data_IF_933117021702
#
_entry.id   IF_933117021702
#
_cell.length_a   1.000
_cell.length_b   1.000
_cell.length_c   1.000
_cell.angle_alpha   90.00
_cell.angle_beta   90.00
_cell.angle_gamma   90.00
#
_symmetry.space_group_name_H-M   'P 1'
#
loop_
_entity.id
_entity.type
_entity.pdbx_description
1 polymer ?
#
# COMPACT_ATOMS: atom_id res chain seq x y z
N UNK A 1 -60.07 -28.08 39.35
CA UNK A 1 -59.81 -28.88 38.39
C UNK A 1 -58.51 -28.64 37.28
N UNK A 2 -57.36 -29.12 37.39
CA UNK A 2 -56.32 -28.69 35.81
C UNK A 2 -56.96 -30.18 35.28
N UNK A 3 -56.21 -30.05 34.03
CA UNK A 3 -54.91 -30.15 33.93
C UNK A 3 -54.71 -29.51 32.50
N UNK A 4 -53.13 -30.23 32.22
CA UNK A 4 -52.28 -29.29 31.37
C UNK A 4 -52.42 -29.75 29.67
N UNK A 5 -52.86 -28.45 28.95
CA UNK A 5 -51.80 -28.96 27.83
C UNK A 5 -51.41 -27.61 26.81
N UNK A 6 -50.40 -26.37 26.67
CA UNK A 6 -49.37 -26.89 26.11
C UNK A 6 -49.90 -25.59 24.46
N UNK A 7 -49.02 -24.86 24.58
CA UNK A 7 -48.95 -24.14 23.20
C UNK A 7 -47.32 -23.53 23.16
N UNK A 8 -46.54 -24.04 22.84
CA UNK A 8 -44.91 -24.47 22.53
C UNK A 8 -44.29 -23.08 22.12
N UNK A 9 -43.24 -22.51 22.93
CA UNK A 9 -42.52 -21.69 22.54
C UNK A 9 -41.10 -22.47 22.15
N UNK A 10 -40.87 -22.58 20.65
CA UNK A 10 -39.84 -23.37 20.02
C UNK A 10 -38.28 -23.01 21.23
N UNK A 11 -37.61 -23.85 21.60
CA UNK A 11 -36.37 -23.55 22.02
C UNK A 11 -35.75 -24.24 21.64
N UNK A 12 -35.09 -23.97 20.65
CA UNK A 12 -33.85 -24.19 19.94
C UNK A 12 -32.32 -24.60 21.06
N UNK A 13 -32.17 -25.68 21.14
CA UNK A 13 -30.85 -25.82 22.16
C UNK A 13 -29.86 -26.55 21.13
N UNK A 14 -28.19 -25.90 21.42
CA UNK A 14 -27.25 -26.54 20.83
C UNK A 14 -26.14 -26.53 21.74
N UNK A 15 -26.37 -27.53 22.63
CA UNK A 15 -25.09 -27.94 23.24
C UNK A 15 -23.52 -27.26 23.84
N UNK A 16 -23.69 -27.08 24.91
CA UNK A 16 -22.67 -26.72 25.80
C UNK A 16 -21.36 -27.50 26.34
N UNK A 17 -20.12 -27.69 25.99
CA UNK A 17 -19.14 -28.04 26.36
C UNK A 17 -18.18 -27.34 25.92
N UNK A 18 -17.19 -26.67 27.23
CA UNK A 18 -15.46 -26.42 27.57
C UNK A 18 -15.11 -25.42 26.93
N UNK A 19 -15.24 -24.93 27.46
CA UNK A 19 -13.47 -23.99 28.01
C UNK A 19 -12.35 -23.97 27.54
N UNK A 20 -11.86 -22.92 27.40
CA UNK A 20 -10.62 -21.91 27.61
C UNK A 20 -10.73 -20.65 26.73
N UNK A 21 -11.03 -19.43 27.85
CA UNK A 21 -10.29 -18.08 28.27
C UNK A 21 -9.04 -18.36 27.53
N UNK A 22 -9.18 -16.95 26.59
CA UNK A 22 -7.82 -16.07 27.00
C UNK A 22 -7.06 -16.05 27.91
N UNK A 23 -5.85 -15.73 27.60
CA UNK A 23 -4.97 -15.02 28.31
C UNK A 23 -4.27 -13.26 27.59
N UNK A 24 -5.20 -12.51 28.23
CA UNK A 24 -4.49 -10.81 27.73
C UNK A 24 -2.77 -10.78 27.70
N UNK A 25 -2.15 -11.04 26.51
CA UNK A 25 -1.21 -10.16 26.02
C UNK A 25 -1.01 -8.67 25.97
N UNK A 26 -0.83 -8.61 27.07
CA UNK A 26 -0.28 -7.26 27.51
C UNK A 26 0.36 -7.02 29.16
N UNK A 27 2.11 -6.46 28.55
CA UNK A 27 2.42 -6.68 30.02
C UNK A 27 3.41 -7.93 29.64
N UNK A 28 4.09 -8.63 29.08
CA UNK A 28 4.48 -9.70 29.13
C UNK A 28 6.11 -9.60 29.01
N UNK A 29 6.74 -9.11 28.23
CA UNK A 29 8.16 -8.95 27.89
C UNK A 29 9.17 -9.54 29.33
N UNK A 30 8.94 -8.18 29.96
CA UNK A 30 9.56 -7.96 31.45
C UNK A 30 9.61 -9.21 32.41
N UNK A 31 7.96 -9.61 32.46
CA UNK A 31 7.66 -10.75 32.98
C UNK A 31 8.47 -12.18 33.21
N UNK A 32 8.97 -12.71 31.57
CA UNK A 32 9.00 -13.38 31.04
C UNK A 32 10.44 -13.51 31.27
N UNK A 33 10.84 -12.58 31.04
CA UNK A 33 12.72 -12.20 31.17
C UNK A 33 12.75 -12.59 32.80
N UNK A 34 11.62 -12.07 33.44
CA UNK A 34 11.86 -12.47 35.23
C UNK A 34 11.69 -13.16 35.82
N UNK A 35 10.79 -14.38 34.86
CA UNK A 35 10.21 -16.25 34.43
C UNK A 35 11.14 -16.45 34.47
N UNK A 36 11.87 -16.68 33.57
CA UNK A 36 13.08 -16.80 33.20
C UNK A 36 14.37 -17.00 33.94
N UNK A 37 14.48 -15.94 34.39
CA UNK A 37 15.52 -15.76 35.81
C UNK A 37 14.98 -16.21 36.88
N UNK A 38 13.78 -16.32 37.13
CA UNK A 38 12.77 -16.69 38.32
C UNK A 38 13.13 -18.28 38.31
N UNK A 39 12.42 -18.66 37.09
CA UNK A 39 12.83 -20.30 36.96
C UNK A 39 14.40 -20.79 37.13
N UNK A 40 15.08 -19.68 36.41
CA UNK A 40 16.69 -20.29 36.91
C UNK A 40 16.95 -20.27 37.79
N UNK A 41 16.71 -19.49 39.05
CA UNK A 41 16.93 -19.90 39.92
C UNK A 41 16.01 -20.72 40.96
N UNK A 42 14.81 -21.31 40.50
CA UNK A 42 14.12 -22.20 41.06
C UNK A 42 14.57 -23.60 40.92
N UNK A 43 15.41 -24.06 39.75
CA UNK A 43 15.95 -25.06 39.37
C UNK A 43 17.48 -25.29 39.91
N UNK A 44 18.34 -24.01 40.17
CA UNK A 44 19.09 -24.07 40.87
C UNK A 44 19.33 -24.83 42.84
N UNK A 45 17.91 -23.84 43.23
CA UNK A 45 17.71 -24.16 44.22
C UNK A 45 17.19 -26.02 44.46
N UNK A 46 16.63 -26.16 43.53
CA UNK A 46 15.96 -27.61 43.94
C UNK A 46 17.81 -29.05 43.43
N UNK A 47 18.29 -28.70 42.89
CA UNK A 47 19.25 -29.39 42.93
C UNK A 47 20.22 -29.00 44.32
N UNK A 48 20.39 -27.95 44.54
CA UNK A 48 21.30 -27.75 45.77
C UNK A 48 20.66 -28.57 46.76
N UNK A 49 19.56 -29.31 47.12
CA UNK A 49 18.99 -30.19 48.14
C UNK A 49 18.95 -31.78 48.33
N UNK A 50 19.41 -31.97 47.28
CA UNK A 50 19.28 -33.21 46.68
C UNK A 50 20.66 -33.96 47.18
N UNK A 51 21.58 -33.28 46.86
CA UNK A 51 23.07 -33.80 47.20
C UNK A 51 23.73 -33.17 48.47
N UNK A 52 23.00 -32.72 49.21
CA UNK A 52 23.21 -32.51 50.40
C UNK A 52 22.73 -32.75 51.69
N UNK A 53 23.12 -34.06 51.79
CA UNK A 53 23.30 -35.10 52.69
C UNK A 53 24.14 -35.98 53.41
N UNK A 54 25.62 -35.18 53.42
CA UNK A 54 26.21 -36.14 54.49
C UNK A 54 27.62 -35.42 54.56
N UNK A 55 27.76 -34.96 56.27
CA UNK A 55 28.78 -34.43 56.73
C UNK A 55 29.35 -32.93 57.00
N UNK A 56 29.75 -32.54 57.73
CA UNK A 56 30.42 -31.35 58.13
C UNK A 56 31.60 -30.68 57.32
N UNK A 57 31.56 -29.05 57.82
CA UNK A 57 32.28 -28.12 57.71
C UNK A 57 32.15 -26.92 57.44
N UNK A 58 32.52 -25.71 58.38
CA UNK A 58 32.59 -24.18 58.08
C UNK A 58 32.31 -23.59 57.04
N UNK A 59 31.39 -22.80 57.44
CA UNK A 59 31.13 -21.31 56.38
C UNK A 59 32.12 -20.60 55.74
N UNK A 60 33.34 -21.29 54.79
CA UNK A 60 34.14 -20.53 53.95
C UNK A 60 33.46 -19.32 52.64
N UNK A 61 34.03 -18.44 52.40
CA UNK A 61 32.77 -17.85 51.60
C UNK A 61 33.39 -18.40 50.17
N UNK A 62 32.51 -18.54 49.42
CA UNK A 62 32.18 -18.85 47.94
C UNK A 62 33.30 -18.54 47.10
N UNK A 63 34.65 -19.81 46.85
CA UNK A 63 35.81 -19.24 46.50
C UNK A 63 35.59 -19.09 44.93
N UNK A 64 36.04 -17.82 44.08
CA UNK A 64 36.21 -17.97 43.00
C UNK A 64 36.70 -18.84 41.81
N UNK A 65 37.85 -19.48 42.29
CA UNK A 65 38.11 -20.74 41.67
C UNK A 65 37.08 -21.46 41.86
N UNK A 66 36.52 -21.86 43.21
CA UNK A 66 35.46 -23.20 43.01
C UNK A 66 34.38 -22.52 42.06
N UNK A 67 33.65 -21.42 41.93
CA UNK A 67 32.94 -20.87 40.81
C UNK A 67 33.46 -21.05 39.44
N UNK A 68 34.74 -21.13 39.14
CA UNK A 68 35.13 -21.17 37.90
C UNK A 68 35.82 -22.35 37.52
N UNK A 69 36.12 -23.30 38.42
CA UNK A 69 36.25 -24.44 38.23
C UNK A 69 34.51 -24.95 38.27
N UNK A 70 33.65 -24.92 38.85
CA UNK A 70 32.49 -25.81 38.60
C UNK A 70 31.89 -25.02 37.12
N UNK A 71 32.27 -23.76 36.48
CA UNK A 71 31.74 -23.00 35.49
C UNK A 71 32.66 -23.44 34.28
N UNK A 72 33.71 -24.12 34.35
CA UNK A 72 34.73 -24.87 33.27
C UNK A 72 34.42 -26.02 32.99
N UNK A 73 34.60 -26.69 34.09
CA UNK A 73 34.04 -28.73 34.50
C UNK A 73 32.28 -28.37 33.82
N UNK A 74 31.55 -27.75 33.86
CA UNK A 74 30.07 -27.87 33.39
C UNK A 74 29.69 -28.33 31.57
N UNK A 75 30.06 -29.09 31.17
CA UNK A 75 29.29 -29.53 30.17
C UNK A 75 28.63 -28.62 29.64
N UNK A 76 28.82 -27.95 28.43
CA UNK A 76 28.17 -27.61 27.70
C UNK A 76 26.81 -28.80 27.18
N UNK A 77 25.88 -29.21 27.91
CA UNK A 77 24.52 -30.37 27.89
C UNK A 77 24.05 -29.26 26.80
N UNK A 78 23.93 -29.27 25.50
CA UNK A 78 23.18 -28.25 24.89
C UNK A 78 21.43 -28.90 24.65
N UNK A 79 21.59 -29.67 25.16
CA UNK A 79 20.05 -30.46 25.08
C UNK A 79 19.04 -30.59 26.45
N UNK A 80 19.64 -29.68 28.01
CA UNK A 80 18.87 -28.52 28.55
C UNK A 80 17.88 -27.23 27.93
N UNK A 81 18.71 -26.37 27.25
CA UNK A 81 18.84 -25.22 26.60
C UNK A 81 17.99 -25.30 25.16
N UNK A 82 18.27 -26.92 24.86
CA UNK A 82 17.53 -26.90 23.31
C UNK A 82 16.33 -26.61 22.63
N UNK A 83 15.47 -26.23 24.01
CA UNK A 83 14.42 -25.75 23.69
C UNK A 83 14.74 -23.50 23.29
N UNK A 84 15.34 -23.36 24.07
CA UNK A 84 15.67 -22.02 23.69
C UNK A 84 16.85 -21.46 22.74
N UNK A 85 17.50 -22.58 22.26
CA UNK A 85 18.58 -22.86 21.03
C UNK A 85 17.76 -22.86 20.14
N UNK A 86 16.81 -23.82 20.04
CA UNK A 86 15.80 -24.12 19.06
C UNK A 86 14.67 -23.04 18.43
N UNK A 87 14.33 -22.21 19.88
CA UNK A 87 13.50 -20.90 19.24
C UNK A 87 14.46 -19.96 18.98
N UNK A 88 15.47 -19.64 19.49
CA UNK A 88 16.35 -18.80 18.65
C UNK A 88 16.30 -19.07 17.41
N UNK A 89 16.88 -19.96 16.82
CA UNK A 89 17.11 -20.24 15.31
C UNK A 89 15.75 -20.35 14.69
N UNK A 90 14.86 -20.70 15.34
CA UNK A 90 13.40 -20.53 14.53
C UNK A 90 13.36 -19.02 14.14
N UNK A 91 13.46 -18.28 15.61
CA UNK A 91 12.98 -17.19 15.12
C UNK A 91 14.26 -16.34 14.43
N UNK A 92 15.19 -16.99 14.12
CA UNK A 92 16.52 -16.62 12.84
C UNK A 92 15.76 -17.30 11.77
N UNK A 93 15.50 -17.97 11.36
CA UNK A 93 14.63 -19.14 10.37
C UNK A 93 13.58 -18.27 9.89
N UNK A 94 12.41 -17.83 11.21
CA UNK A 94 11.81 -16.95 10.44
C UNK A 94 12.02 -14.90 9.88
N UNK A 95 13.46 -14.49 10.60
CA UNK A 95 13.38 -13.18 9.91
C UNK A 95 13.74 -13.81 8.58
N UNK A 96 15.14 -14.92 8.39
CA UNK A 96 14.74 -15.45 7.19
C UNK A 96 14.09 -15.62 6.29
N UNK A 97 12.99 -16.16 6.42
CA UNK A 97 11.29 -16.05 5.63
C UNK A 97 11.03 -15.08 5.12
N UNK A 98 10.96 -13.99 6.32
CA UNK A 98 9.97 -12.67 6.19
C UNK A 98 10.28 -12.28 4.69
N UNK A 99 11.66 -11.97 4.21
CA UNK A 99 11.43 -11.12 3.16
C UNK A 99 11.25 -12.14 1.67
N UNK A 100 11.04 -13.16 2.00
CA UNK A 100 10.75 -14.11 0.47
C UNK A 100 9.32 -13.86 0.76
N UNK A 101 8.55 -14.16 2.33
CA UNK A 101 7.07 -13.71 1.83
C UNK A 101 6.48 -12.23 1.76
N UNK A 102 7.47 -11.97 2.12
CA UNK A 102 7.04 -10.29 1.73
C UNK A 102 7.11 -10.13 0.32
N UNK A 103 8.30 -10.37 -0.28
CA UNK A 103 8.51 -10.59 -2.10
C UNK A 103 7.51 -11.12 -2.52
N UNK A 104 7.10 -12.33 -2.47
CA UNK A 104 5.67 -12.96 -2.96
C UNK A 104 4.59 -12.35 -2.60
N UNK A 105 4.16 -11.31 -1.95
CA UNK A 105 3.17 -10.58 -1.22
C UNK A 105 3.10 -9.03 -2.06
N UNK A 106 4.55 -8.11 -2.30
CA UNK A 106 4.79 -7.60 -3.18
C UNK A 106 4.66 -7.76 -4.31
N UNK A 107 4.77 -9.41 -5.12
CA UNK A 107 4.65 -9.68 -6.49
C UNK A 107 3.32 -9.56 -6.81
N UNK A 108 2.54 -10.34 -5.75
CA UNK A 108 0.64 -10.28 -5.77
C UNK A 108 0.13 -9.21 -6.53
N UNK A 109 0.47 -7.77 -4.79
CA UNK A 109 0.29 -6.54 -5.04
C UNK A 109 0.59 -6.18 -6.45
N UNK A 110 1.61 -6.29 -6.88
CA UNK A 110 1.81 -5.65 -8.12
C UNK A 110 1.20 -5.87 -9.09
N UNK A 111 0.90 -7.35 -9.27
CA UNK A 111 0.20 -7.51 -10.46
C UNK A 111 -1.49 -7.04 -10.24
N UNK A 112 -1.74 -7.03 -9.13
CA UNK A 112 -3.26 -6.66 -9.02
C UNK A 112 -3.08 -5.12 -9.28
N UNK A 113 -2.50 -4.44 -9.16
CA UNK A 113 -2.34 -2.91 -9.38
C UNK A 113 -2.35 -2.49 -10.99
N UNK A 114 -1.44 -3.47 -11.44
CA UNK A 114 -1.32 -3.93 -12.59
C UNK A 114 -2.27 -3.79 -13.56
N UNK A 115 -2.91 -5.23 -13.15
CA UNK A 115 -4.21 -5.42 -13.66
C UNK A 115 -5.28 -4.15 -13.78
N UNK A 116 -5.67 -3.74 -12.55
CA UNK A 116 -6.11 -2.69 -11.94
C UNK A 116 -6.41 -1.37 -12.99
N UNK A 117 -4.72 -0.83 -13.18
CA UNK A 117 -4.20 0.12 -14.52
C UNK A 117 -4.45 -0.34 -15.95
N UNK A 118 -4.50 -1.43 -16.10
CA UNK A 118 -4.73 -1.92 -17.34
C UNK A 118 -6.22 -2.21 -17.97
N UNK A 119 -7.24 -2.58 -16.82
CA UNK A 119 -8.96 -2.49 -17.01
C UNK A 119 -8.93 -1.10 -17.10
N UNK A 120 -8.76 -0.31 -17.37
CA UNK A 120 -8.92 1.35 -17.69
C UNK A 120 -8.47 1.49 -19.19
N UNK A 121 -7.49 0.57 -19.70
CA UNK A 121 -7.21 0.86 -21.26
C UNK A 121 -8.10 0.24 -21.73
N UNK A 122 -8.16 -1.16 -21.00
CA UNK A 122 -8.43 -2.15 -21.66
C UNK A 122 -9.89 -2.23 -22.03
N UNK A 123 -10.44 -2.49 -21.14
CA UNK A 123 -12.14 -2.63 -20.71
C UNK A 123 -13.11 -1.60 -20.37
N UNK A 124 -12.28 -0.55 -20.14
CA UNK A 124 -13.08 0.55 -20.38
C UNK A 124 -13.92 1.38 -21.08
N UNK A 125 -13.21 1.27 -22.44
CA UNK A 125 -12.90 1.66 -23.59
C UNK A 125 -14.29 1.10 -24.60
N UNK A 126 -13.77 -0.47 -24.36
CA UNK A 126 -15.39 -1.74 -24.78
C UNK A 126 -16.34 -1.19 -24.35
N UNK A 127 -16.29 -1.17 -22.74
CA UNK A 127 -17.72 -0.64 -22.04
C UNK A 127 -18.21 0.69 -22.54
N UNK A 128 -17.39 1.45 -23.37
CA UNK A 128 -18.04 2.97 -23.33
C UNK A 128 -18.85 2.30 -24.87
N UNK A 129 -18.17 2.04 -25.75
CA UNK A 129 -18.62 1.37 -27.19
C UNK A 129 -19.87 0.83 -26.82
N UNK A 130 -20.01 -0.49 -26.35
CA UNK A 130 -21.46 -1.25 -25.28
C UNK A 130 -22.48 -0.15 -25.12
N UNK A 131 -22.14 0.75 -24.01
CA UNK A 131 -22.96 1.58 -23.69
C UNK A 131 -23.12 2.57 -24.68
N UNK A 132 -22.59 3.15 -25.84
CA UNK A 132 -23.41 4.33 -26.72
C UNK A 132 -24.10 3.16 -27.35
N UNK A 133 -23.88 2.05 -27.88
CA UNK A 133 -24.45 1.13 -28.73
C UNK A 133 -25.73 1.08 -28.55
N UNK A 134 -25.64 0.37 -27.15
CA UNK A 134 -26.96 0.38 -26.20
C UNK A 134 -27.72 1.91 -26.43
N UNK A 135 -27.54 2.81 -25.93
CA UNK A 135 -28.20 4.27 -25.93
C UNK A 135 -28.63 4.56 -27.34
N UNK A 136 -28.17 4.08 -28.31
CA UNK A 136 -28.42 4.13 -30.04
C UNK A 136 -29.80 3.19 -30.39
N UNK A 137 -29.26 2.19 -29.94
CA UNK A 137 -30.04 1.08 -30.72
C UNK A 137 -31.56 0.80 -29.64
N UNK A 138 -31.39 1.26 -28.52
CA UNK A 138 -32.41 1.31 -27.56
C UNK A 138 -33.72 2.20 -27.99
N UNK A 139 -33.82 3.60 -28.17
CA UNK A 139 -34.80 4.72 -28.99
C UNK A 139 -34.93 4.19 -30.44
N UNK A 140 -33.74 3.87 -31.38
CA UNK A 140 -34.22 3.56 -32.68
C UNK A 140 -35.06 2.21 -32.34
N UNK A 141 -35.08 1.08 -31.88
CA UNK A 141 -36.18 -0.18 -31.69
C UNK A 141 -37.34 0.54 -31.17
N UNK A 142 -37.37 1.66 -30.07
CA UNK A 142 -38.41 2.05 -29.83
C UNK A 142 -39.36 2.70 -30.66
N UNK A 143 -38.43 3.72 -31.76
CA UNK A 143 -38.98 4.65 -33.10
C UNK A 143 -39.27 3.46 -33.79
N UNK A 144 -39.21 2.10 -33.96
CA UNK A 144 -39.74 1.36 -35.31
C UNK A 144 -40.60 0.29 -34.39
N UNK A 145 -41.28 0.56 -33.30
CA UNK A 145 -42.64 0.02 -32.56
C UNK A 145 -42.18 -1.48 -32.29
N UNK A 146 -41.12 -2.09 -31.95
CA UNK A 146 -41.00 -3.62 -31.19
C UNK A 146 -40.76 -3.09 -29.92
N UNK A 147 -41.06 -2.05 -28.87
CA UNK A 147 -40.70 -2.60 -27.68
C UNK A 147 -41.51 -1.01 -26.96
N UNK A 148 -42.34 -1.98 -25.77
CA UNK A 148 -43.47 -0.73 -24.85
C UNK A 148 -42.71 -0.71 -24.17
N UNK A 149 -42.42 1.37 -23.90
CA UNK A 149 -41.94 1.82 -22.87
C UNK A 149 -41.08 1.21 -21.70
N UNK A 150 -39.97 0.54 -21.43
CA UNK A 150 -40.22 0.12 -20.28
C UNK A 150 -39.03 1.33 -19.54
N UNK A 151 -39.27 1.87 -18.32
CA UNK A 151 -38.86 2.52 -17.61
C UNK A 151 -37.12 2.33 -17.12
N UNK A 152 -36.48 3.27 -16.96
CA UNK A 152 -34.82 3.70 -17.06
C UNK A 152 -34.42 3.36 -18.22
N UNK A 153 -33.93 4.17 -19.10
CA UNK A 153 -33.18 4.12 -20.20
C UNK A 153 -31.90 3.84 -20.12
N UNK A 154 -31.03 4.35 -19.35
CA UNK A 154 -29.89 3.66 -18.50
C UNK A 154 -29.60 3.23 -17.00
N UNK A 155 -29.34 1.97 -17.57
CA UNK A 155 -28.60 1.24 -16.21
C UNK A 155 -27.38 2.28 -15.23
N UNK A 156 -27.89 2.28 -13.48
CA UNK A 156 -26.79 2.50 -12.74
C UNK A 156 -25.85 2.71 -13.54
N UNK A 157 -24.92 1.17 -13.81
CA UNK A 157 -23.81 1.11 -14.27
C UNK A 157 -23.17 1.48 -15.33
N UNK A 158 -24.08 1.75 -16.30
CA UNK A 158 -23.78 2.54 -17.64
C UNK A 158 -23.44 4.21 -17.70
N UNK A 159 -24.15 4.64 -16.65
CA UNK A 159 -23.86 5.81 -16.26
C UNK A 159 -22.22 5.76 -15.95
N UNK A 160 -22.23 5.38 -14.30
CA UNK A 160 -20.91 5.43 -13.79
C UNK A 160 -19.95 4.87 -14.91
N UNK A 161 -20.02 4.43 -16.23
CA UNK A 161 -18.69 3.90 -17.01
C UNK A 161 -18.78 5.11 -17.96
N UNK A 162 -20.08 5.63 -17.97
CA UNK A 162 -20.03 7.09 -18.55
C UNK A 162 -19.57 8.46 -18.48
N UNK A 163 -19.55 8.26 -17.10
CA UNK A 163 -19.04 9.36 -16.14
C UNK A 163 -17.27 9.18 -16.30
N UNK A 164 -16.82 8.26 -15.62
CA UNK A 164 -15.42 7.81 -16.02
C UNK A 164 -14.89 8.07 -17.38
N UNK A 165 -15.47 7.76 -18.56
CA UNK A 165 -14.85 7.99 -19.88
C UNK A 165 -14.76 9.80 -20.36
N UNK A 166 -15.77 10.25 -19.62
CA UNK A 166 -16.34 11.75 -19.73
C UNK A 166 -14.76 12.33 -18.88
N UNK A 167 -14.67 12.03 -18.13
CA UNK A 167 -13.63 12.37 -16.92
C UNK A 167 -11.93 12.15 -17.39
N UNK A 168 -11.89 11.06 -18.37
CA UNK A 168 -10.90 10.42 -18.72
C UNK A 168 -10.60 11.65 -20.01
N UNK A 169 -11.66 11.45 -21.14
CA UNK A 169 -11.20 12.19 -22.27
C UNK A 169 -11.48 13.71 -21.75
N UNK A 170 -11.84 14.23 -21.24
CA UNK A 170 -11.42 15.44 -20.53
C UNK A 170 -10.98 16.18 -20.00
N UNK A 171 -10.05 15.46 -19.28
CA UNK A 171 -8.46 15.28 -19.41
C UNK A 171 -7.32 15.30 -19.99
N UNK A 172 -7.63 14.24 -20.82
CA UNK A 172 -6.87 14.35 -22.11
C UNK A 172 -6.70 15.14 -23.26
N UNK A 173 -7.87 15.72 -23.72
CA UNK A 173 -7.72 16.68 -24.55
C UNK A 173 -7.08 18.39 -23.94
N UNK A 174 -7.30 18.13 -22.20
CA UNK A 174 -6.45 19.46 -21.61
C UNK A 174 -5.17 18.97 -21.27
N UNK A 175 -4.89 18.15 -21.19
CA UNK A 175 -3.44 17.27 -21.28
C UNK A 175 -2.54 17.45 -22.77
N UNK A 176 -3.50 17.54 -23.97
CA UNK A 176 -2.78 17.61 -25.21
C UNK A 176 -2.21 19.24 -25.27
N UNK A 177 -3.38 20.23 -24.50
CA UNK A 177 -3.25 21.59 -24.86
C UNK A 177 -1.43 21.97 -23.92
N UNK A 178 -0.88 21.37 -23.10
CA UNK A 178 -0.05 21.58 -22.48
C UNK A 178 1.31 20.99 -23.20
N UNK A 179 2.06 22.53 -23.71
CA UNK A 179 3.58 22.05 -24.24
C UNK A 179 4.37 21.25 -23.56
N UNK A 180 5.09 20.03 -23.19
CA UNK A 180 5.56 19.50 -22.41
C UNK A 180 6.98 20.07 -22.09
N UNK A 181 7.62 20.38 -23.70
CA UNK A 181 8.59 20.80 -23.71
C UNK A 181 9.22 22.32 -23.22
N UNK A 182 8.14 23.49 -23.15
CA UNK A 182 7.71 24.41 -22.14
C UNK A 182 8.38 24.04 -20.78
N UNK A 183 7.47 23.17 -20.37
CA UNK A 183 7.42 22.64 -19.00
C UNK A 183 9.23 22.47 -18.48
N UNK A 184 9.79 21.78 -19.38
CA UNK A 184 10.84 21.11 -19.40
C UNK A 184 12.22 22.61 -19.33
N UNK A 185 12.10 22.96 -20.07
CA UNK A 185 13.12 24.20 -19.97
C UNK A 185 12.83 25.19 -18.69
N UNK A 186 11.63 25.09 -18.25
CA UNK A 186 11.31 25.71 -17.20
C UNK A 186 12.00 25.21 -16.10
N UNK A 187 11.25 24.48 -15.77
CA UNK A 187 12.06 23.17 -14.72
C UNK A 187 13.60 23.33 -14.63
N UNK A 188 14.30 23.33 -16.08
CA UNK A 188 15.78 23.05 -16.08
C UNK A 188 16.34 23.99 -15.92
N UNK A 189 15.94 25.30 -16.26
CA UNK A 189 16.33 26.29 -15.61
C UNK A 189 16.45 26.71 -14.50
N UNK A 190 15.82 26.19 -13.05
CA UNK A 190 16.02 26.23 -11.86
C UNK A 190 17.63 25.76 -11.30
N UNK A 191 17.76 26.56 -10.20
CA UNK A 191 18.82 26.00 -9.91
C UNK A 191 18.62 24.42 -8.84
N UNK A 192 19.67 23.79 -8.58
CA UNK A 192 19.60 22.53 -7.58
C UNK A 192 19.03 22.07 -6.39
N UNK A 193 19.47 23.69 -5.58
CA UNK A 193 18.55 23.40 -4.38
C UNK A 193 16.98 23.55 -4.48
N UNK A 194 16.35 24.51 -5.46
CA UNK A 194 15.18 25.05 -5.62
C UNK A 194 14.89 23.76 -6.23
N UNK A 195 15.20 23.09 -7.08
CA UNK A 195 14.84 21.99 -7.51
C UNK A 195 14.39 20.67 -6.92
N UNK A 196 15.40 20.43 -6.15
CA UNK A 196 15.04 19.36 -5.34
C UNK A 196 14.28 19.44 -3.91
N UNK A 197 13.84 21.13 -3.59
CA UNK A 197 12.96 21.22 -2.71
C UNK A 197 11.45 20.90 -3.50
N UNK A 198 11.05 21.60 -4.62
CA UNK A 198 9.66 21.02 -5.44
C UNK A 198 10.04 20.00 -5.86
N UNK A 199 10.74 18.60 -6.16
CA UNK A 199 10.48 17.01 -6.15
C UNK A 199 9.58 17.13 -4.70
N UNK A 200 10.10 17.23 -3.36
CA UNK A 200 9.52 16.71 -2.12
C UNK A 200 8.49 17.24 -2.25
N UNK A 201 7.96 18.86 -2.85
CA UNK A 201 7.60 19.30 -2.30
C UNK A 201 5.81 18.37 -3.67
N UNK A 202 6.28 17.97 -4.68
CA UNK A 202 5.64 17.49 -5.36
C UNK A 202 5.06 16.06 -5.11
N UNK A 203 6.45 15.38 -4.35
CA UNK A 203 6.14 13.95 -3.73
C UNK A 203 4.98 14.55 -2.76
N UNK A 204 4.68 15.09 -1.56
CA UNK A 204 3.67 15.07 -0.80
C UNK A 204 2.45 15.91 -1.20
N UNK A 205 2.51 17.08 -2.44
CA UNK A 205 1.65 16.61 -3.31
C UNK A 205 0.58 15.31 -3.87
N UNK A 206 1.76 14.55 -4.47
CA UNK A 206 1.28 13.14 -5.28
C UNK A 206 0.27 12.54 -4.05
N UNK A 207 0.73 12.39 -3.03
CA UNK A 207 0.36 11.73 -1.75
C UNK A 207 -1.07 12.41 -1.68
N UNK A 208 -1.03 13.82 -1.31
CA UNK A 208 -2.29 14.74 -0.53
C UNK A 208 -3.14 14.46 -1.91
N UNK A 209 -3.05 15.07 -3.32
CA UNK A 209 -4.05 14.98 -3.74
C UNK A 209 -4.56 13.03 -4.43
N UNK A 210 -3.97 12.33 -3.93
CA UNK A 210 -4.46 10.59 -4.15
C UNK A 210 -5.60 10.37 -3.19
N UNK A 211 -4.61 10.45 -1.90
CA UNK A 211 -5.76 10.53 -0.69
C UNK A 211 -7.51 11.07 -1.53
N UNK A 212 -6.94 12.78 -1.35
CA UNK A 212 -8.20 13.34 -2.01
C UNK A 212 -9.10 12.73 -3.01
N UNK A 213 -8.71 12.04 -4.04
CA UNK A 213 -9.18 12.00 -5.17
C UNK A 213 -10.31 10.82 -5.08
N UNK A 214 -9.63 10.13 -4.19
CA UNK A 214 -10.85 8.69 -3.74
C UNK A 214 -11.75 9.34 -3.26
N UNK A 215 -11.85 9.54 -2.01
CA UNK A 215 -13.36 10.73 -1.69
C UNK A 215 -13.56 10.93 -2.87
N UNK A 216 -13.24 12.28 -3.82
CA UNK A 216 -14.20 12.70 -4.94
C UNK A 216 -14.50 12.30 -5.42
N UNK A 217 -14.37 11.35 -6.16
CA UNK A 217 -14.81 10.18 -7.20
C UNK A 217 -15.50 9.11 -6.54
N UNK A 218 -15.57 9.03 -5.43
CA UNK A 218 -16.63 7.88 -4.74
C UNK A 218 -17.65 8.65 -4.33
N UNK A 219 -17.64 10.31 -3.74
CA UNK A 219 -18.80 11.16 -3.56
C UNK A 219 -19.62 11.26 -5.09
N UNK A 220 -18.74 11.66 -6.15
CA UNK A 220 -19.71 11.78 -7.46
C UNK A 220 -20.13 10.74 -7.95
N UNK A 221 -19.49 8.88 -7.62
CA UNK A 221 -20.16 7.80 -8.11
C UNK A 221 -21.29 7.94 -7.46
N UNK A 222 -21.49 7.73 -5.70
CA UNK A 222 -22.49 7.90 -5.11
C UNK A 222 -23.90 8.69 -5.52
N UNK A 223 -23.42 10.26 -6.06
CA UNK A 223 -24.35 11.03 -6.32
C UNK A 223 -24.87 10.67 -7.96
N UNK A 224 -24.17 10.03 -8.71
CA UNK A 224 -24.60 9.67 -9.71
C UNK A 224 -25.77 8.99 -9.94
N UNK A 225 -25.21 8.11 -9.24
CA UNK A 225 -26.27 6.79 -8.96
C UNK A 225 -27.42 6.74 -8.09
N UNK A 226 -27.82 7.61 -7.13
CA UNK A 226 -28.37 7.90 -6.63
C UNK A 226 -29.79 7.90 -6.83
N UNK A 227 -30.76 7.06 -6.32
CA UNK A 227 -32.65 6.68 -6.63
C UNK A 227 -32.79 7.61 -6.45
N UNK A 228 -33.47 7.93 -7.70
CA UNK A 228 -34.87 9.59 -7.63
C UNK A 228 -35.77 9.27 -7.30
N UNK A 229 -35.84 9.26 -6.03
CA UNK A 229 -36.40 9.05 -5.72
C UNK A 229 -37.21 10.20 -4.05
N UNK A 230 -36.09 10.86 -3.94
CA UNK A 230 -36.52 11.91 -3.08
C UNK A 230 -35.93 13.52 -3.78
N UNK A 231 -36.92 14.20 -2.80
CA UNK A 231 -36.39 15.86 -3.61
C UNK A 231 -34.65 16.39 -3.37
N UNK A 232 -35.00 17.03 -4.97
CA UNK A 232 -33.51 17.77 -4.86
C UNK A 232 -33.62 18.71 -3.80
N UNK A 233 -33.37 18.80 -2.72
CA UNK A 233 -32.44 19.63 -2.49
C UNK A 233 -31.24 19.37 -1.49
N UNK A 234 -30.33 19.12 -2.62
CA UNK A 234 -28.86 19.01 -3.21
C UNK A 234 -28.43 19.76 -4.04
N UNK A 235 -27.15 20.22 -4.01
CA UNK A 235 -26.33 20.81 -5.45
C UNK A 235 -25.94 19.96 -6.31
N UNK A 236 -26.86 19.97 -7.83
CA UNK A 236 -26.56 18.42 -8.34
C UNK A 236 -25.43 17.82 -8.74
N UNK A 237 -25.79 16.82 -9.66
CA UNK A 237 -25.04 16.27 -10.34
C UNK A 237 -23.23 16.68 -11.00
N UNK A 238 -24.09 17.97 -11.49
CA UNK A 238 -22.96 18.67 -12.49
C UNK A 238 -21.87 19.62 -11.53
N UNK A 239 -21.95 20.08 -10.43
CA UNK A 239 -21.10 21.30 -9.91
C UNK A 239 -19.74 19.88 -8.86
N UNK A 240 -20.44 18.96 -8.49
CA UNK A 240 -19.68 17.54 -8.18
C UNK A 240 -18.94 17.30 -9.77
N UNK A 241 -19.35 17.19 -10.50
CA UNK A 241 -18.63 16.69 -12.03
C UNK A 241 -17.27 17.63 -11.98
N UNK A 242 -17.40 18.59 -12.10
CA UNK A 242 -16.93 19.58 -12.71
C UNK A 242 -15.28 19.55 -11.65
N UNK A 243 -16.20 19.64 -10.23
CA UNK A 243 -14.85 19.75 -9.01
C UNK A 243 -14.16 18.85 -8.81
N UNK A 244 -14.93 17.36 -9.71
CA UNK A 244 -14.23 16.26 -10.09
C UNK A 244 -12.87 16.28 -11.06
N UNK A 245 -13.53 16.88 -12.23
CA UNK A 245 -12.33 16.94 -13.30
C UNK A 245 -11.61 17.71 -13.14
N UNK A 246 -11.89 19.26 -12.26
CA UNK A 246 -11.06 20.42 -11.62
C UNK A 246 -9.45 19.22 -11.08
N UNK A 247 -10.15 18.70 -9.46
CA UNK A 247 -8.99 17.71 -9.34
C UNK A 247 -8.33 17.33 -10.03
N UNK A 248 -8.63 15.83 -11.41
CA UNK A 248 -7.88 14.94 -11.97
C UNK A 248 -6.88 16.24 -12.85
N UNK A 249 -7.49 17.14 -13.23
CA UNK A 249 -6.79 17.95 -14.26
C UNK A 249 -5.79 18.90 -13.57
N UNK A 250 -5.57 18.91 -12.47
CA UNK A 250 -4.55 19.78 -11.63
C UNK A 250 -3.68 18.29 -10.97
N UNK A 251 -4.14 17.26 -10.52
CA UNK A 251 -3.36 15.73 -10.27
C UNK A 251 -2.85 15.52 -11.38
N UNK A 252 -3.30 15.29 -12.95
CA UNK A 252 -2.56 14.76 -13.57
C UNK A 252 -1.49 16.22 -14.14
N UNK A 253 -1.17 17.37 -13.90
CA UNK A 253 -0.74 18.38 -13.84
C UNK A 253 0.60 17.81 -12.73
N UNK A 254 0.60 18.15 -11.90
CA UNK A 254 1.28 17.28 -10.75
C UNK A 254 2.32 16.18 -11.27
N UNK A 255 1.64 14.99 -11.40
CA UNK A 255 2.40 13.98 -12.28
C UNK A 255 3.41 14.32 -13.23
N UNK A 256 2.80 14.97 -14.18
CA UNK A 256 3.00 15.55 -15.54
C UNK A 256 4.59 16.44 -14.67
N UNK A 257 4.16 17.70 -13.82
CA UNK A 257 5.83 17.98 -13.41
C UNK A 257 6.94 16.96 -12.58
N UNK A 258 5.79 15.76 -12.26
CA UNK A 258 6.81 15.11 -11.26
C UNK A 258 7.72 13.98 -12.01
N UNK A 259 7.04 14.08 -13.43
CA UNK A 259 7.55 13.21 -14.34
C UNK A 259 8.66 13.79 -15.18
N UNK A 260 8.30 15.23 -15.42
CA UNK A 260 9.76 16.50 -16.06
C UNK A 260 10.29 16.76 -15.12
N UNK A 261 10.67 16.78 -13.62
CA UNK A 261 11.40 16.89 -12.56
C UNK A 261 12.47 16.18 -12.98
N UNK A 262 11.86 14.75 -12.80
CA UNK A 262 12.81 13.44 -12.22
C UNK A 262 13.46 13.06 -14.20
N UNK A 263 12.88 13.61 -15.20
CA UNK A 263 13.69 13.80 -16.13
C UNK A 263 14.87 14.47 -16.07
N UNK A 264 14.98 15.63 -15.48
CA UNK A 264 15.37 16.64 -15.54
C UNK A 264 16.93 16.85 -14.48
N UNK A 265 16.47 15.46 -13.10
CA UNK A 265 17.26 15.22 -12.34
C UNK A 265 18.27 14.35 -12.43
N UNK A 266 17.31 13.03 -13.61
CA UNK A 266 18.59 12.28 -14.12
C UNK A 266 19.08 12.56 -15.13
N UNK A 267 18.81 13.28 -16.07
CA UNK A 267 19.39 13.96 -17.06
C UNK A 267 20.44 15.13 -16.36
N UNK A 268 20.49 15.71 -15.36
CA UNK A 268 21.62 16.39 -15.10
C UNK A 268 22.71 15.85 -14.84
N UNK A 269 24.12 16.67 -14.81
CA UNK A 269 25.00 16.48 -14.60
C UNK A 269 25.42 16.52 -13.04
N UNK A 270 24.59 16.91 -12.54
CA UNK A 270 24.95 16.91 -10.74
C UNK A 270 24.49 15.69 -9.99
N UNK A 271 25.64 14.94 -10.12
CA UNK A 271 25.49 13.66 -9.42
C UNK A 271 25.26 13.89 -7.82
N UNK A 272 25.15 15.62 -7.27
CA UNK A 272 25.02 16.08 -5.59
C UNK A 272 23.11 15.75 -5.88
N UNK A 273 22.42 15.97 -6.82
CA UNK A 273 21.25 16.04 -6.72
C UNK A 273 20.58 14.84 -6.38
N UNK A 274 21.14 13.91 -7.18
CA UNK A 274 21.17 12.44 -7.25
C UNK A 274 21.22 11.64 -5.61
N UNK A 275 22.49 11.93 -5.34
CA UNK A 275 23.07 12.30 -3.76
C UNK A 275 21.87 12.13 -2.96
N UNK A 276 21.39 13.49 -2.99
CA UNK A 276 20.34 14.26 -1.98
C UNK A 276 19.18 13.57 -1.92
N UNK A 277 18.76 12.86 -2.81
CA UNK A 277 17.42 12.28 -3.21
C UNK A 277 17.92 11.08 -2.86
N UNK A 278 19.15 9.88 -2.47
CA UNK A 278 19.26 8.95 -1.90
C UNK A 278 19.28 8.86 -0.49
N UNK A 279 19.63 10.30 -0.46
CA UNK A 279 19.79 10.72 1.61
C UNK A 279 18.89 10.36 2.05
N UNK A 280 17.65 11.26 1.64
CA UNK A 280 16.62 11.38 1.85
C UNK A 280 16.12 10.58 1.99
N UNK A 281 15.71 9.53 1.32
CA UNK A 281 15.02 8.41 1.34
C UNK A 281 15.74 7.41 2.50
N UNK A 282 16.71 7.57 2.89
CA UNK A 282 17.36 6.61 3.80
C UNK A 282 16.96 7.21 5.19
N UNK A 283 16.67 8.66 5.62
CA UNK A 283 16.30 9.66 6.76
C UNK A 283 14.33 8.72 6.85
N UNK A 284 14.05 8.85 6.10
CA UNK A 284 12.59 7.82 5.80
C UNK A 284 12.56 6.53 6.38
N UNK A 285 13.56 5.42 5.72
CA UNK A 285 13.82 4.54 5.72
C UNK A 285 14.29 4.33 7.50
N UNK A 286 15.49 4.97 7.90
CA UNK A 286 15.57 5.26 9.25
C UNK A 286 14.12 5.37 9.99
N UNK A 287 13.28 6.53 9.72
CA UNK A 287 12.22 6.24 10.53
C UNK A 287 11.50 5.16 10.42
N UNK A 288 11.26 4.70 9.59
CA UNK A 288 10.12 3.61 9.27
C UNK A 288 10.79 2.04 10.33
N UNK A 289 11.82 2.21 9.88
CA UNK A 289 12.42 0.74 10.91
C UNK A 289 12.40 0.61 12.67
N UNK A 290 12.84 1.91 13.42
CA UNK A 290 12.20 1.94 14.41
C UNK A 290 10.82 1.91 15.07
N UNK A 291 9.95 1.97 14.41
CA UNK A 291 8.23 2.26 14.20
C UNK A 291 7.91 1.04 14.51
N UNK A 292 7.27 0.44 15.93
CA UNK A 292 6.60 -0.70 15.82
C UNK A 292 5.07 -0.13 15.12
N UNK A 293 4.44 -1.47 14.16
CA UNK A 293 3.48 -1.45 13.59
C UNK A 293 2.67 -2.62 14.11
N UNK A 294 0.97 -2.06 14.36
CA UNK A 294 0.03 -3.24 15.16
C UNK A 294 -0.36 -4.25 13.42
N UNK A 295 -0.77 -5.40 13.30
CA UNK A 295 -1.05 -6.02 12.21
C UNK A 295 -2.06 -5.34 11.37
N UNK A 296 -2.93 -4.99 11.84
CA UNK A 296 -3.61 -4.07 10.90
C UNK A 296 -2.63 -2.70 10.26
N UNK A 297 -2.30 -2.07 10.88
CA UNK A 297 -1.76 -0.97 10.32
C UNK A 297 -0.27 -1.33 9.35
N UNK A 298 0.31 -2.32 9.62
CA UNK A 298 1.33 -3.05 8.76
C UNK A 298 1.02 -3.29 7.66
N UNK A 299 -0.54 -3.99 7.33
CA UNK A 299 -1.28 -4.72 5.92
C UNK A 299 -1.61 -3.79 5.49
N UNK A 300 -2.13 -2.43 5.78
CA UNK A 300 -2.21 -0.99 5.62
C UNK A 300 -1.00 -0.44 4.78
N UNK A 301 -0.30 -0.41 5.43
CA UNK A 301 1.18 0.47 5.05
C UNK A 301 1.80 -0.52 3.57
N UNK A 302 1.99 -2.09 3.93
CA UNK A 302 2.27 -2.73 3.13
C UNK A 302 1.32 -2.43 1.50
N UNK A 303 0.27 -2.45 1.57
CA UNK A 303 -0.71 -2.43 0.92
C UNK A 303 -0.64 -1.06 0.06
N UNK A 304 -0.25 -0.25 0.81
CA UNK A 304 0.21 1.41 -0.17
C UNK A 304 1.34 1.34 -0.18
N UNK A 305 2.39 0.96 0.25
CA UNK A 305 3.72 0.72 -0.42
C UNK A 305 3.72 -0.13 -1.43
N UNK A 306 3.18 -1.13 -1.85
CA UNK A 306 2.72 -2.34 -3.01
C UNK A 306 2.18 -0.89 -4.13
N UNK A 307 1.22 0.12 -3.87
CA UNK A 307 0.58 0.87 -4.87
C UNK A 307 1.48 2.01 -5.21
N UNK A 308 2.36 2.07 -4.42
CA UNK A 308 3.10 3.64 -4.60
C UNK A 308 4.84 3.11 -4.75
N UNK A 309 5.37 2.13 -4.93
CA UNK A 309 6.04 0.88 -6.17
C UNK A 309 5.38 1.05 -7.49
N UNK A 310 4.32 0.42 -7.42
CA UNK A 310 3.54 0.56 -8.98
C UNK A 310 3.58 1.84 -9.51
N UNK A 311 2.88 2.89 -8.82
CA UNK A 311 3.11 4.45 -9.55
C UNK A 311 4.82 4.75 -10.00
N UNK A 312 5.46 4.79 -9.25
CA UNK A 312 7.07 5.07 -9.01
C UNK A 312 7.18 4.10 -10.50
N UNK A 313 7.10 2.81 -10.53
CA UNK A 313 7.26 2.07 -11.73
C UNK A 313 6.84 2.70 -13.15
N UNK A 314 6.06 3.07 -13.01
CA UNK A 314 4.82 3.73 -14.33
C UNK A 314 5.86 5.10 -14.54
N UNK A 315 5.41 5.76 -13.56
CA UNK A 315 6.46 7.05 -13.92
C UNK A 315 7.82 6.98 -14.28
N UNK A 316 8.92 5.93 -13.89
CA UNK A 316 10.03 5.97 -14.18
C UNK A 316 10.20 5.50 -15.54
N UNK A 317 9.15 4.47 -16.05
CA UNK A 317 8.59 4.08 -17.58
C UNK A 317 8.07 4.96 -18.78
N UNK A 318 7.79 6.08 -18.04
CA UNK A 318 7.09 7.25 -19.04
C UNK A 318 8.35 8.24 -18.61
N UNK A 319 9.68 8.52 -17.89
CA UNK A 319 10.33 9.51 -17.94
C UNK A 319 11.34 8.45 -18.90
N UNK A 320 11.68 7.24 -19.04
CA UNK A 320 12.73 6.25 -19.48
C UNK A 320 12.15 6.92 -21.06
N UNK A 321 10.50 6.91 -21.52
CA UNK A 321 10.28 7.25 -22.78
C UNK A 321 10.68 8.41 -23.14
N UNK A 322 10.58 9.10 -22.39
CA UNK A 322 10.50 10.57 -22.16
C UNK A 322 11.69 10.74 -23.32
N UNK A 323 12.74 9.93 -22.28
CA UNK A 323 13.93 10.32 -22.29
C UNK A 323 14.80 9.91 -24.03
N UNK A 324 13.79 8.76 -24.11
CA UNK A 324 14.37 7.81 -25.55
C UNK A 324 13.38 9.52 -26.55
N UNK A 325 12.43 9.80 -26.30
CA UNK A 325 11.89 10.50 -27.34
C UNK A 325 12.76 11.63 -27.91
N UNK A 326 13.47 12.11 -26.76
CA UNK A 326 14.35 13.42 -26.63
C UNK A 326 15.60 12.73 -27.44
N UNK A 327 16.13 11.58 -27.28
CA UNK A 327 17.74 10.67 -28.20
C UNK A 327 16.97 10.88 -29.30
N UNK A 328 16.14 10.22 -29.75
CA UNK A 328 15.51 10.33 -31.14
C UNK A 328 15.25 11.21 -32.05
N UNK A 329 15.10 12.41 -31.48
CA UNK A 329 15.20 13.81 -32.43
C UNK A 329 16.57 14.45 -32.32
N UNK A 330 17.42 14.40 -31.29
CA UNK A 330 18.68 14.86 -31.60
C UNK A 330 19.20 13.78 -32.85
N UNK A 331 19.15 13.10 -32.66
CA UNK A 331 19.95 12.13 -34.18
C UNK A 331 19.13 12.55 -35.38
N UNK A 332 17.99 12.64 -35.59
CA UNK A 332 17.11 13.44 -36.76
C UNK A 332 17.67 14.72 -36.67
N UNK A 333 17.52 15.36 -36.26
CA UNK A 333 18.03 17.29 -36.89
C UNK A 333 19.48 16.61 -36.80
N UNK A 334 20.31 15.92 -35.79
CA UNK A 334 22.14 16.15 -36.79
C UNK A 334 21.82 15.53 -38.03
N UNK A 335 21.38 14.65 -38.56
CA UNK A 335 21.16 13.65 -40.08
C UNK A 335 20.35 15.14 -40.28
N UNK A 336 19.65 15.86 -40.79
CA UNK A 336 18.98 16.38 -41.46
C UNK A 336 19.89 17.81 -41.65
N UNK A 337 20.77 18.25 -40.70
CA UNK A 337 21.85 19.15 -40.90
C UNK A 337 22.91 19.14 -41.50
N UNK A 338 23.13 17.60 -41.19
CA UNK A 338 24.56 16.93 -42.51
C UNK A 338 23.92 16.94 -43.95
N UNK A 339 22.33 16.78 -44.33
CA UNK A 339 22.26 16.02 -45.78
C UNK A 339 21.85 17.51 -45.89
N UNK A 340 21.17 18.87 -45.41
CA UNK A 340 21.32 19.83 -45.93
C UNK A 340 22.54 20.63 -46.30
N UNK A 341 23.72 20.70 -46.24
CA UNK A 341 25.03 20.67 -45.81
C UNK A 341 26.16 20.43 -46.81
N UNK A 342 25.22 19.51 -47.94
CA UNK A 342 25.57 18.65 -49.12
C UNK A 342 25.07 18.96 -50.24
#
# INVERSE_FOLDING_TARGET
MGPDDKGVSKKLKFRSISTTTEPLLGYGNRVEDLSALRQRSKSEQKYKKKDTSDNSDEEDPPSLLKFLGVELTRGYILEHDEEQYTARREKVYSFAKIPVEAEKFMAYGFFQCADSYLFVYTFLPVRFILAVWALVTRPICSCFGFRRSSKSLLKPAEICDLLKVAIVVLCTVFMFCIDTSMMYHLIKSQSVIKLYIFYNMLEVGDRLFSALGQDLIDSLFWTATEPRGRKRDHIGVLPHFVFVVIYVILHSLLVLCQATTLNVAINSSNKALLTIMISNNFVELKGSVFKKFDKNNLFQVACSDVRERFHLFVLLFIVVLQTMKEYSWKEVCTRDTVDAGT
#
